data_IF_450760913157
#
_entry.id   IF_450760913157
#
_cell.length_a   1.000
_cell.length_b   1.000
_cell.length_c   1.000
_cell.angle_alpha   90.00
_cell.angle_beta   90.00
_cell.angle_gamma   90.00
#
_symmetry.space_group_name_H-M   'P 1'
#
loop_
_entity.id
_entity.type
_entity.pdbx_description
1 polymer ?
#
# COMPACT_ATOMS: atom_id res chain seq x y z
N UNK A 1 -17.62 -1.48 -9.38
CA UNK A 1 -18.69 -0.57 -8.30
C UNK A 1 -17.95 0.54 -7.13
N UNK A 2 -19.18 0.43 -6.95
CA UNK A 2 -18.66 1.67 -5.74
C UNK A 2 -18.14 1.02 -4.53
N UNK A 3 -17.40 2.04 -4.20
CA UNK A 3 -16.43 1.77 -2.39
C UNK A 3 -17.63 1.77 -1.69
N UNK A 4 -17.14 0.90 -1.00
CA UNK A 4 -18.29 0.33 0.29
C UNK A 4 -17.66 1.22 1.54
N UNK A 5 -18.25 1.73 2.38
CA UNK A 5 -18.12 2.69 3.38
C UNK A 5 -19.47 2.44 4.90
N UNK A 6 -19.15 3.20 5.86
CA UNK A 6 -19.95 2.61 6.98
C UNK A 6 -19.39 4.35 7.75
N UNK A 7 -20.43 4.50 8.88
CA UNK A 7 -20.08 5.64 9.55
C UNK A 7 -19.81 5.44 10.74
N UNK A 8 -18.79 6.10 11.45
CA UNK A 8 -18.30 5.56 13.01
C UNK A 8 -17.70 6.35 13.31
N UNK A 9 -18.23 6.73 14.50
CA UNK A 9 -17.85 7.64 15.84
C UNK A 9 -16.71 7.43 16.31
N UNK A 10 -15.71 8.73 16.37
CA UNK A 10 -14.52 8.30 16.96
C UNK A 10 -14.24 9.66 17.63
N UNK A 11 -13.42 9.62 18.93
CA UNK A 11 -12.52 10.49 19.59
C UNK A 11 -12.19 11.35 19.40
N UNK A 12 -11.27 12.84 19.93
CA UNK A 12 -10.86 13.91 19.06
C UNK A 12 -9.23 13.77 19.35
N UNK A 13 -8.66 12.85 18.55
CA UNK A 13 -6.96 12.70 18.70
C UNK A 13 -6.23 13.43 19.77
N UNK A 14 -5.43 13.15 20.14
CA UNK A 14 -4.70 14.00 21.15
C UNK A 14 -5.19 14.53 22.19
N UNK A 15 -6.93 14.46 22.66
CA UNK A 15 -7.20 14.91 23.94
C UNK A 15 -7.67 13.83 24.89
N UNK A 16 -6.79 14.41 25.96
CA UNK A 16 -6.81 13.36 27.05
C UNK A 16 -8.74 13.21 27.71
N UNK A 17 -9.17 12.30 27.62
CA UNK A 17 -10.70 11.67 27.84
C UNK A 17 -11.08 11.71 26.12
N UNK A 18 -11.14 11.96 25.51
CA UNK A 18 -11.25 11.67 24.11
C UNK A 18 -12.04 13.15 23.34
N UNK A 19 -12.18 13.89 24.12
CA UNK A 19 -12.56 15.50 23.19
C UNK A 19 -14.00 14.95 23.13
N UNK A 20 -14.66 16.05 22.02
CA UNK A 20 -15.38 15.89 21.30
C UNK A 20 -15.41 14.85 20.01
N UNK A 21 -16.43 13.90 20.02
CA UNK A 21 -16.40 12.62 19.34
C UNK A 21 -17.34 13.01 18.36
N UNK A 22 -16.37 13.31 16.42
CA UNK A 22 -17.57 13.27 15.74
C UNK A 22 -16.90 11.88 14.97
N UNK A 23 -18.24 11.76 14.00
CA UNK A 23 -18.70 10.98 12.98
C UNK A 23 -17.47 11.24 11.93
N UNK A 24 -16.65 10.17 11.44
CA UNK A 24 -15.85 9.63 10.01
C UNK A 24 -16.54 8.60 9.14
N UNK A 25 -16.15 8.26 7.63
CA UNK A 25 -16.25 7.34 6.85
C UNK A 25 -15.21 6.54 7.40
N UNK A 26 -15.70 5.06 7.42
CA UNK A 26 -14.69 3.96 7.49
C UNK A 26 -15.31 3.06 6.17
N UNK A 27 -13.77 2.98 5.58
CA UNK A 27 -14.04 1.92 4.37
C UNK A 27 -13.86 0.65 5.17
N UNK A 28 -15.67 -0.28 3.89
CA UNK A 28 -15.58 -1.62 4.52
C UNK A 28 -15.00 -2.18 3.08
N UNK A 29 -13.71 -3.13 3.54
CA UNK A 29 -13.51 -4.31 2.57
C UNK A 29 -14.21 -5.40 2.09
N UNK A 30 -14.25 -5.69 0.98
CA UNK A 30 -15.24 -6.59 0.13
C UNK A 30 -13.99 -7.47 -1.02
N UNK A 31 -14.10 -8.65 0.44
CA UNK A 31 -12.98 -9.75 -0.12
C UNK A 31 -11.59 -9.34 -0.30
N UNK A 32 -11.26 -10.52 -1.09
CA UNK A 32 -8.92 -10.35 -1.56
C UNK A 32 -9.08 -10.77 -3.00
N UNK A 33 -8.48 -10.14 -3.68
CA UNK A 33 -7.94 -10.94 -4.84
C UNK A 33 -6.33 -11.58 -4.86
N UNK A 34 -6.38 -12.48 -5.01
CA UNK A 34 -5.01 -13.36 -5.16
C UNK A 34 -4.49 -12.93 -6.77
N UNK A 35 -3.18 -13.59 -6.50
CA UNK A 35 -2.49 -13.80 -7.42
C UNK A 35 -3.37 -14.72 -8.84
N UNK A 36 -3.82 -15.65 -8.35
CA UNK A 36 -4.51 -16.36 -9.45
C UNK A 36 -5.92 -15.85 -9.87
N UNK A 37 -6.47 -15.29 -9.21
CA UNK A 37 -6.99 -13.90 -9.83
C UNK A 37 -7.39 -12.89 -10.54
N UNK A 38 -5.86 -12.71 -10.13
CA UNK A 38 -5.27 -11.21 -10.91
C UNK A 38 -4.96 -12.00 -12.62
N UNK A 39 -4.56 -13.31 -12.64
CA UNK A 39 -4.14 -14.02 -13.52
C UNK A 39 -5.26 -14.06 -14.44
N UNK A 40 -5.91 -14.51 -13.93
CA UNK A 40 -7.68 -14.97 -14.14
C UNK A 40 -8.36 -13.73 -14.90
N UNK A 41 -8.05 -12.45 -14.40
CA UNK A 41 -8.55 -11.31 -14.97
C UNK A 41 -7.59 -11.10 -16.03
N UNK A 42 -6.53 -10.95 -16.49
CA UNK A 42 -5.92 -10.53 -17.25
C UNK A 42 -5.63 -11.53 -18.52
N UNK A 43 -5.82 -12.55 -17.88
CA UNK A 43 -5.81 -13.61 -19.63
C UNK A 43 -6.98 -13.83 -20.34
N UNK A 44 -8.37 -12.36 -19.99
CA UNK A 44 -9.12 -12.56 -20.44
C UNK A 44 -8.98 -11.43 -21.32
N UNK A 45 -8.08 -10.59 -21.53
CA UNK A 45 -7.61 -9.82 -22.50
C UNK A 45 -6.10 -9.51 -22.93
N UNK A 46 -5.46 -11.10 -22.77
CA UNK A 46 -4.14 -10.92 -22.97
C UNK A 46 -3.97 -11.97 -23.73
N UNK A 47 -2.64 -12.27 -24.44
CA UNK A 47 -2.29 -13.34 -25.29
C UNK A 47 -1.46 -14.00 -24.57
N UNK A 48 -1.17 -14.00 -23.78
CA UNK A 48 -0.32 -14.81 -22.68
C UNK A 48 -1.25 -15.48 -21.66
N UNK A 49 -0.25 -16.66 -21.93
CA UNK A 49 -0.75 -17.78 -20.78
C UNK A 49 -0.92 -17.62 -19.01
N UNK A 50 -1.47 -18.06 -18.42
CA UNK A 50 -1.57 -18.38 -17.19
C UNK A 50 0.51 -18.58 -16.51
N UNK A 51 1.01 -19.40 -17.37
CA UNK A 51 2.67 -19.71 -16.80
C UNK A 51 3.25 -18.69 -16.96
N UNK A 52 3.03 -18.01 -18.39
CA UNK A 52 3.75 -17.00 -18.59
C UNK A 52 3.50 -15.43 -17.54
N UNK A 53 2.56 -15.11 -16.87
CA UNK A 53 2.03 -14.72 -16.65
C UNK A 53 2.77 -14.35 -15.54
N UNK A 54 2.43 -15.59 -14.86
CA UNK A 54 2.72 -16.00 -13.14
C UNK A 54 4.37 -15.67 -13.14
N UNK A 55 4.78 -16.15 -14.52
CA UNK A 55 6.56 -15.93 -14.82
C UNK A 55 7.08 -14.24 -14.96
N UNK A 56 6.15 -13.23 -15.57
CA UNK A 56 6.34 -11.90 -15.75
C UNK A 56 6.03 -11.71 -14.17
N UNK A 57 5.07 -11.55 -12.86
CA UNK A 57 5.22 -11.45 -11.77
C UNK A 57 6.51 -11.50 -11.16
N UNK A 58 6.97 -12.82 -11.20
CA UNK A 58 7.54 -13.33 -10.20
C UNK A 58 9.10 -12.42 -10.91
N UNK A 59 9.30 -12.49 -11.94
CA UNK A 59 10.85 -11.94 -12.51
C UNK A 59 10.42 -10.18 -11.94
N UNK A 60 9.32 -9.46 -12.05
CA UNK A 60 9.22 -8.34 -11.73
C UNK A 60 9.56 -8.22 -9.81
N UNK A 61 9.12 -8.80 -8.98
CA UNK A 61 9.15 -9.29 -7.82
C UNK A 61 10.96 -9.07 -7.84
N UNK A 62 11.84 -10.04 -8.50
CA UNK A 62 13.25 -10.31 -8.54
C UNK A 62 14.11 -9.10 -8.44
N UNK A 63 13.46 -8.26 -9.84
CA UNK A 63 14.16 -6.97 -10.25
C UNK A 63 13.72 -5.91 -9.23
N UNK A 64 12.62 -5.66 -8.76
CA UNK A 64 12.30 -4.72 -7.75
C UNK A 64 12.93 -5.66 -6.34
N UNK A 65 13.18 -6.33 -5.88
CA UNK A 65 13.99 -6.82 -4.38
C UNK A 65 15.54 -6.04 -4.69
N UNK A 66 15.92 -6.71 -5.97
CA UNK A 66 17.34 -6.23 -6.23
C UNK A 66 17.28 -4.46 -5.60
N UNK A 67 16.91 -3.72 -7.14
CA UNK A 67 16.90 -2.56 -7.08
C UNK A 67 15.92 -1.59 -5.90
N UNK A 68 15.86 -2.13 -5.04
CA UNK A 68 14.92 -1.92 -3.82
C UNK A 68 16.80 -1.64 -2.61
N UNK A 69 16.94 -2.92 -2.19
CA UNK A 69 18.47 -3.20 -1.83
C UNK A 69 19.69 -2.74 -2.26
N UNK A 70 19.78 -1.68 -3.50
CA UNK A 70 20.67 -1.20 -4.16
C UNK A 70 20.11 0.37 -3.29
N UNK A 71 19.01 0.68 -3.07
CA UNK A 71 18.76 1.77 -1.99
C UNK A 71 18.20 2.59 -3.44
N UNK A 72 17.87 1.66 -4.90
CA UNK A 72 16.76 2.83 -5.62
C UNK A 72 15.24 2.93 -5.44
N UNK A 73 14.65 4.40 -5.94
CA UNK A 73 13.23 3.83 -6.01
C UNK A 73 12.84 3.24 -7.81
N UNK A 74 11.91 2.40 -7.52
CA UNK A 74 11.21 1.47 -8.54
C UNK A 74 9.94 2.11 -8.86
N UNK A 75 10.03 3.17 -9.70
CA UNK A 75 8.98 3.53 -11.23
C UNK A 75 8.09 2.85 -11.81
N UNK A 76 6.91 2.15 -11.35
CA UNK A 76 5.91 1.68 -11.97
C UNK A 76 4.98 2.31 -12.78
N UNK A 77 5.83 3.22 -13.40
CA UNK A 77 4.94 4.24 -14.26
C UNK A 77 3.47 4.74 -13.41
N UNK A 78 2.40 4.29 -14.11
CA UNK A 78 0.73 4.69 -13.96
C UNK A 78 0.79 4.44 -12.26
N UNK A 79 1.28 2.87 -12.10
CA UNK A 79 0.67 2.32 -10.65
C UNK A 79 1.28 2.69 -9.88
N UNK A 80 2.34 3.29 -9.47
CA UNK A 80 2.69 4.17 -8.82
C UNK A 80 4.41 4.29 -8.00
N UNK A 81 4.80 3.56 -7.00
CA UNK A 81 6.77 4.15 -6.76
C UNK A 81 6.60 3.52 -5.49
N UNK A 82 7.36 2.18 -5.38
CA UNK A 82 8.30 2.27 -4.54
C UNK A 82 9.90 2.37 -3.55
N UNK A 83 9.57 2.91 -2.62
CA UNK A 83 10.88 3.68 -1.99
C UNK A 83 11.13 2.77 -1.16
N UNK A 84 12.60 2.79 -0.96
CA UNK A 84 13.42 1.84 0.12
C UNK A 84 13.46 3.14 1.58
N UNK A 85 13.15 2.64 2.93
CA UNK A 85 13.02 3.60 3.73
C UNK A 85 13.67 3.01 4.85
N UNK A 86 14.09 3.44 5.60
CA UNK A 86 14.80 3.55 7.77
C UNK A 86 14.48 3.68 8.03
N UNK A 87 14.55 3.16 9.66
CA UNK A 87 14.33 4.09 10.70
C UNK A 87 14.69 4.04 11.98
N UNK A 88 16.02 4.35 12.52
CA UNK A 88 16.62 4.35 13.29
C UNK A 88 16.53 4.96 14.93
N UNK A 89 17.00 4.66 15.93
CA UNK A 89 16.78 5.44 16.92
C UNK A 89 18.33 6.53 16.98
N UNK A 90 18.19 7.78 18.33
CA UNK A 90 18.54 8.56 17.83
C UNK A 90 20.07 8.26 18.69
N UNK A 91 20.68 8.96 18.01
CA UNK A 91 22.63 9.28 19.01
C UNK A 91 22.76 10.45 19.01
N UNK A 92 23.77 10.45 20.05
CA UNK A 92 23.97 11.95 20.69
C UNK A 92 25.28 12.21 19.88
N UNK A 93 25.81 12.08 19.33
CA UNK A 93 26.53 12.51 18.17
C UNK A 93 26.73 11.32 16.84
N UNK A 94 27.15 12.06 15.70
CA UNK A 94 27.49 11.19 14.29
C UNK A 94 28.24 9.85 15.04
N UNK A 95 29.23 10.16 15.82
CA UNK A 95 30.41 9.07 15.61
C UNK A 95 29.95 8.09 16.57
N UNK A 96 29.11 8.85 17.33
CA UNK A 96 28.09 7.31 18.24
C UNK A 96 27.19 6.80 17.52
N UNK A 97 26.53 6.87 16.70
CA UNK A 97 26.08 6.12 15.34
C UNK A 97 26.13 4.98 14.93
N UNK A 98 25.88 3.63 15.46
CA UNK A 98 25.78 2.51 15.06
C UNK A 98 24.79 1.88 14.43
N UNK A 99 25.29 1.65 12.75
CA UNK A 99 23.81 1.26 12.02
C UNK A 99 23.53 -0.27 12.38
N UNK A 100 24.11 -0.63 12.57
CA UNK A 100 23.54 -2.22 12.85
C UNK A 100 23.09 -2.33 14.30
N UNK A 101 23.46 -1.27 15.30
CA UNK A 101 22.28 -1.91 16.29
C UNK A 101 20.84 -0.58 16.73
N UNK A 102 21.75 0.41 16.08
CA UNK A 102 20.35 1.66 15.99
C UNK A 102 19.12 2.12 14.46
N UNK A 103 20.04 1.13 13.06
CA UNK A 103 18.78 1.19 12.77
C UNK A 103 17.80 0.01 12.99
N UNK A 104 16.30 0.47 13.00
CA UNK A 104 15.20 -0.28 13.84
C UNK A 104 14.64 -1.02 13.13
N UNK A 105 14.43 -0.46 12.13
CA UNK A 105 13.05 -0.76 11.00
C UNK A 105 13.82 -0.57 9.22
N UNK A 106 13.85 -1.70 8.39
CA UNK A 106 13.74 -1.75 7.28
C UNK A 106 12.43 -1.94 6.60
N UNK A 107 11.79 -0.98 5.63
CA UNK A 107 10.68 -0.62 4.92
C UNK A 107 9.81 -0.79 3.16
N UNK A 108 9.60 -1.13 2.67
CA UNK A 108 8.83 -0.50 1.47
C UNK A 108 7.94 0.08 1.68
N UNK A 109 8.06 1.74 0.87
CA UNK A 109 6.91 2.48 1.00
C UNK A 109 6.57 2.82 -0.13
N UNK A 110 5.22 2.32 -0.27
CA UNK A 110 4.36 2.97 -1.71
C UNK A 110 3.26 4.04 -1.60
N UNK A 111 3.51 4.47 -2.99
CA UNK A 111 2.92 6.25 -3.70
C UNK A 111 2.10 5.39 -4.65
N UNK A 112 1.02 5.41 -4.43
CA UNK A 112 0.11 5.42 -5.32
C UNK A 112 -0.06 6.64 -6.60
N UNK A 113 0.00 5.26 -8.06
CA UNK A 113 0.07 6.41 -9.06
C UNK A 113 -1.44 7.40 -9.27
N UNK A 114 -0.97 8.25 -10.13
CA UNK A 114 -2.74 9.12 -10.41
C UNK A 114 -3.46 8.46 -10.51
N UNK A 115 -2.92 7.08 -12.21
CA UNK A 115 -4.18 6.41 -12.26
C UNK A 115 -5.20 5.37 -11.39
N UNK A 116 -4.31 4.85 -10.26
CA UNK A 116 -5.04 4.42 -9.44
C UNK A 116 -6.00 5.17 -8.43
N UNK A 117 -5.32 5.68 -8.04
CA UNK A 117 -6.24 7.01 -7.26
C UNK A 117 -7.66 7.77 -7.71
N UNK A 118 -7.20 7.98 -9.42
CA UNK A 118 -8.16 8.62 -10.11
C UNK A 118 -9.32 7.53 -10.26
N UNK A 119 -9.00 6.65 -10.99
CA UNK A 119 -9.66 5.31 -10.66
C UNK A 119 -11.17 4.65 -9.24
N UNK A 120 -10.06 5.04 -8.24
CA UNK A 120 -10.95 4.99 -6.52
C UNK A 120 -11.81 5.82 -6.53
N UNK A 121 -11.77 7.27 -6.93
CA UNK A 121 -12.36 8.36 -6.83
C UNK A 121 -13.20 8.30 -7.68
N UNK A 122 -13.02 8.23 -8.98
CA UNK A 122 -14.43 7.64 -10.11
C UNK A 122 -15.26 6.81 -9.65
N UNK A 123 -14.87 5.91 -8.82
CA UNK A 123 -15.95 4.38 -8.22
C UNK A 123 -17.15 4.57 -7.77
N UNK A 124 -17.27 5.94 -7.03
CA UNK A 124 -18.26 6.18 -6.22
C UNK A 124 -18.35 5.60 -4.79
N UNK A 125 -19.45 6.09 -4.10
CA UNK A 125 -19.20 5.64 -2.81
C UNK A 125 -20.77 5.19 -2.41
N UNK A 126 -20.85 4.00 -1.67
CA UNK A 126 -22.06 3.16 -1.24
C UNK A 126 -22.16 3.26 0.38
N UNK A 127 -22.96 3.67 1.11
CA UNK A 127 -23.08 3.49 2.39
C UNK A 127 -23.43 1.94 2.80
N UNK A 128 -22.94 1.03 3.44
CA UNK A 128 -23.83 -0.32 3.85
C UNK A 128 -24.51 -0.49 5.11
N UNK A 129 -25.45 -0.62 5.09
CA UNK A 129 -26.21 -1.03 6.52
C UNK A 129 -25.60 -1.12 7.53
N UNK A 130 -25.62 -0.88 8.73
CA UNK A 130 -25.45 -1.51 10.56
C UNK A 130 -26.22 -2.78 10.45
N UNK A 131 -25.13 -3.98 10.43
CA UNK A 131 -25.76 -5.23 11.06
C UNK A 131 -25.72 -5.08 12.71
#
# INVERSE_FOLDING_TARGET
>A
MPIKYKVVQRAEPGVAGGGTRKWYASMVNDGEMTIDDLVSEIEKFSALSEPDIKGVIIALENVIQKALSDSKVVRLEKLGSLYPSISSGPADTQDDFVANSMIKKVSVRYRAGKRILDAMKNAGFKKVAER
#
